data_IF_866446716845
#
_entry.id   IF_866446716845
#
_cell.length_a   1.000
_cell.length_b   1.000
_cell.length_c   1.000
_cell.angle_alpha   90.00
_cell.angle_beta   90.00
_cell.angle_gamma   90.00
#
_symmetry.space_group_name_H-M   'P 1'
#
loop_
_entity.id
_entity.type
_entity.pdbx_description
1 polymer ?
#
# COMPACT_ATOMS: atom_id res chain seq x y z
N UNK A 1 -0.64 -8.38 13.56
CA UNK A 1 0.48 -7.30 13.62
C UNK A 1 2.16 -7.37 13.43
N UNK A 2 2.61 -6.85 12.53
CA UNK A 2 3.77 -6.55 11.96
C UNK A 2 4.62 -6.97 13.24
N UNK A 3 5.93 -7.49 12.78
CA UNK A 3 7.23 -7.38 13.73
C UNK A 3 7.41 -5.80 14.41
N UNK A 4 7.07 -4.50 13.35
CA UNK A 4 7.03 -3.35 14.04
C UNK A 4 6.16 -2.72 15.02
N UNK A 5 4.61 -3.31 14.51
CA UNK A 5 3.46 -3.42 15.73
C UNK A 5 3.88 -4.14 17.39
N UNK A 6 4.72 -5.11 16.83
CA UNK A 6 4.99 -6.00 18.33
C UNK A 6 6.35 -5.40 19.40
N UNK A 7 7.47 -5.02 17.94
CA UNK A 7 7.92 -4.33 19.51
C UNK A 7 7.49 -2.67 19.83
N UNK A 8 6.85 -1.98 19.07
CA UNK A 8 6.38 -0.75 19.85
C UNK A 8 5.28 -0.74 20.90
N UNK A 9 4.31 -2.05 20.85
CA UNK A 9 3.62 -2.55 21.75
C UNK A 9 4.38 -2.97 23.03
N UNK A 10 5.44 -3.76 23.01
CA UNK A 10 6.43 -4.17 23.86
C UNK A 10 7.41 -2.78 24.63
N UNK A 11 7.67 -2.32 24.08
CA UNK A 11 8.37 -1.03 24.18
C UNK A 11 6.69 -0.10 24.99
N UNK A 12 5.94 0.57 24.63
CA UNK A 12 4.61 0.78 25.63
C UNK A 12 4.55 0.53 27.02
N UNK A 13 4.74 -0.88 27.07
CA UNK A 13 4.66 -1.66 27.74
C UNK A 13 5.64 -1.55 28.87
N UNK A 14 6.62 -1.56 28.39
CA UNK A 14 8.23 -1.51 29.57
C UNK A 14 8.49 0.18 29.81
N UNK A 15 7.56 0.92 29.29
CA UNK A 15 7.86 2.02 29.86
C UNK A 15 6.33 2.54 30.29
N UNK A 16 5.39 1.97 30.77
CA UNK A 16 4.23 2.04 31.57
C UNK A 16 3.24 3.04 30.77
N UNK A 17 3.41 2.91 29.69
CA UNK A 17 2.97 4.39 28.76
C UNK A 17 1.84 3.18 27.68
N UNK A 18 1.33 2.33 28.25
CA UNK A 18 -0.15 1.92 27.49
C UNK A 18 -1.30 2.76 26.54
N UNK A 19 -1.74 4.07 27.21
CA UNK A 19 -2.24 4.71 26.37
C UNK A 19 -1.75 5.91 25.87
N UNK A 20 -0.02 5.89 25.10
CA UNK A 20 -0.18 6.79 24.55
C UNK A 20 -0.20 6.56 23.09
N UNK A 21 0.18 7.00 22.11
CA UNK A 21 -0.54 7.09 20.60
C UNK A 21 -1.22 5.64 20.14
N UNK A 22 -2.36 6.22 19.43
CA UNK A 22 -3.51 5.11 18.59
C UNK A 22 -2.07 3.72 17.60
N UNK A 23 -2.48 2.61 17.52
CA UNK A 23 -2.02 1.54 16.72
C UNK A 23 -1.38 2.44 15.58
N UNK A 24 -0.12 2.50 15.14
CA UNK A 24 0.89 2.80 13.81
C UNK A 24 0.44 1.74 13.21
N UNK A 25 -0.11 2.22 12.39
CA UNK A 25 0.78 3.37 11.48
C UNK A 25 -1.08 4.29 11.22
N UNK A 26 -0.43 5.20 11.39
CA UNK A 26 -1.99 6.62 11.67
C UNK A 26 -1.40 7.34 10.64
N UNK A 27 -2.11 6.34 9.48
CA UNK A 27 -2.28 7.21 8.09
C UNK A 27 -3.57 7.25 7.48
N UNK A 28 -4.23 8.25 6.92
CA UNK A 28 -5.47 8.49 5.69
C UNK A 28 -5.11 8.10 4.59
N UNK A 29 -5.93 6.96 3.84
CA UNK A 29 -5.38 6.66 2.46
C UNK A 29 -5.85 7.30 1.34
N UNK A 30 -5.02 8.49 0.69
CA UNK A 30 -5.84 9.18 -0.57
C UNK A 30 -5.81 7.92 -1.79
N UNK A 31 -6.49 8.22 -2.56
CA UNK A 31 -6.76 7.14 -3.84
C UNK A 31 -6.92 8.09 -4.79
N UNK A 32 -6.14 8.74 -5.37
CA UNK A 32 -5.93 9.66 -6.43
C UNK A 32 -5.14 8.84 -7.79
N UNK A 33 -5.69 9.50 -8.85
CA UNK A 33 -5.43 8.72 -10.14
C UNK A 33 -3.72 8.78 -10.13
N UNK A 34 -3.09 9.95 -9.56
CA UNK A 34 -1.73 10.41 -9.64
C UNK A 34 -1.13 9.01 -8.28
N UNK A 35 -1.66 8.44 -8.00
CA UNK A 35 -0.96 7.64 -6.85
C UNK A 35 0.01 6.43 -7.31
N UNK A 36 -1.01 5.92 -8.97
CA UNK A 36 -0.47 4.47 -8.93
C UNK A 36 -0.08 4.52 -11.13
N UNK A 37 1.20 3.75 -11.25
CA UNK A 37 0.97 3.69 -12.45
C UNK A 37 1.36 1.97 -12.97
N UNK A 38 1.41 1.61 -14.21
CA UNK A 38 1.43 0.39 -14.75
C UNK A 38 2.79 0.34 -16.31
N UNK A 39 3.29 -0.63 -15.69
CA UNK A 39 4.10 -1.03 -16.45
C UNK A 39 4.27 -2.37 -16.62
N UNK A 40 5.33 -3.00 -18.10
CA UNK A 40 5.77 -4.02 -17.79
C UNK A 40 7.09 -4.53 -18.12
N UNK A 41 7.39 -5.32 -16.58
CA UNK A 41 8.54 -5.28 -16.30
C UNK A 41 8.78 -6.98 -16.43
N UNK A 42 10.16 -7.01 -17.22
CA UNK A 42 10.67 -7.93 -18.00
C UNK A 42 10.83 -9.44 -16.13
N UNK A 43 10.44 -10.49 -16.72
CA UNK A 43 10.22 -11.40 -16.14
C UNK A 43 9.24 -11.56 -14.47
N UNK A 44 8.46 -10.28 -14.66
CA UNK A 44 7.21 -10.01 -13.81
C UNK A 44 5.89 -9.77 -14.57
N UNK A 45 6.45 -9.72 -15.73
CA UNK A 45 5.29 -9.07 -16.88
C UNK A 45 4.55 -7.95 -16.71
N UNK A 46 3.21 -7.47 -16.63
CA UNK A 46 2.63 -6.21 -16.29
C UNK A 46 2.00 -6.63 -14.50
N UNK A 47 3.09 -5.39 -14.15
CA UNK A 47 3.24 -4.74 -13.02
C UNK A 47 2.54 -3.60 -12.58
N UNK A 48 1.54 -3.31 -11.51
CA UNK A 48 1.19 -2.26 -10.61
C UNK A 48 1.95 -1.91 -9.90
N UNK A 49 2.39 0.05 -10.21
CA UNK A 49 3.10 0.40 -8.95
C UNK A 49 2.10 1.13 -8.48
N UNK A 50 2.08 0.86 -7.22
CA UNK A 50 1.15 1.80 -5.87
C UNK A 50 2.02 2.61 -5.61
N UNK A 51 1.85 3.42 -5.30
CA UNK A 51 2.91 5.03 -4.57
C UNK A 51 2.25 5.05 -3.57
N UNK A 52 3.35 4.59 -2.11
CA UNK A 52 2.56 4.92 -1.04
C UNK A 52 2.68 6.08 -0.22
N UNK A 53 3.38 7.24 -0.88
CA UNK A 53 3.55 8.59 -0.74
C UNK A 53 3.90 8.52 0.82
N UNK A 54 3.22 9.81 1.39
CA UNK A 54 3.23 10.16 2.87
C UNK A 54 2.91 9.22 3.47
N UNK A 55 2.45 8.08 3.21
CA UNK A 55 1.90 6.88 3.96
C UNK A 55 3.12 6.22 4.36
N UNK A 56 3.11 6.59 6.35
CA UNK A 56 4.00 6.04 7.08
C UNK A 56 3.38 4.38 7.52
N UNK A 57 2.72 3.84 6.88
CA UNK A 57 2.31 2.34 6.78
C UNK A 57 3.33 1.72 6.94
N UNK A 58 3.20 0.63 7.04
CA UNK A 58 4.32 -0.59 7.32
C UNK A 58 4.39 -1.00 5.40
N UNK A 59 3.52 -0.43 4.27
CA UNK A 59 3.52 -1.35 3.03
C UNK A 59 3.54 -2.38 3.24
N UNK A 60 2.88 -2.93 4.18
CA UNK A 60 2.52 -4.49 4.32
C UNK A 60 1.11 -5.27 4.12
N UNK A 61 0.94 -5.88 3.62
CA UNK A 61 -0.61 -6.17 3.29
C UNK A 61 -0.86 -7.48 4.37
N UNK A 62 -0.16 -7.52 5.44
CA UNK A 62 -0.92 -8.19 7.07
C UNK A 62 -0.78 -7.18 7.17
N UNK A 63 -1.37 -6.01 7.07
CA UNK A 63 -1.42 -4.54 7.91
C UNK A 63 -2.85 -4.77 7.40
N UNK A 64 -3.99 -4.60 8.30
CA UNK A 64 -5.49 -4.48 7.85
C UNK A 64 -6.03 -3.17 7.20
N UNK A 65 -4.93 -1.78 7.47
CA UNK A 65 -5.32 -0.15 6.77
C UNK A 65 -4.98 -0.66 5.42
N UNK A 66 -3.37 -1.46 5.35
CA UNK A 66 -2.87 -1.52 3.90
C UNK A 66 -3.37 -2.50 2.87
N UNK A 67 -4.15 -3.57 3.59
CA UNK A 67 -4.69 -4.56 2.70
C UNK A 67 -5.84 -3.32 2.34
N UNK A 68 -6.80 -3.14 2.40
CA UNK A 68 -7.93 -2.19 1.97
C UNK A 68 -7.51 -1.17 1.36
N UNK A 69 -6.59 -0.50 1.81
CA UNK A 69 -6.03 0.77 0.44
C UNK A 69 -5.26 0.05 -1.05
N UNK A 70 -4.63 -1.22 -0.60
CA UNK A 70 -4.50 -1.94 -1.80
C UNK A 70 -5.30 -2.77 -2.57
N UNK A 71 -6.07 -2.94 -1.78
CA UNK A 71 -7.68 -3.75 -2.36
C UNK A 71 -8.52 -2.62 -3.16
N UNK A 72 -8.47 -1.85 -2.92
CA UNK A 72 -9.24 -0.50 -3.21
C UNK A 72 -8.09 0.30 -4.33
N UNK A 73 -7.30 0.40 -4.26
CA UNK A 73 -6.24 0.96 -5.69
C UNK A 73 -6.20 0.28 -6.88
N UNK A 74 -6.23 -1.53 -6.46
CA UNK A 74 -5.92 -2.16 -7.70
C UNK A 74 -7.37 -2.78 -8.07
N UNK A 75 -8.23 -1.97 -7.92
CA UNK A 75 -9.52 -2.05 -8.52
C UNK A 75 -9.41 -1.14 -9.28
N UNK A 76 -9.46 0.36 -9.11
CA UNK A 76 -9.45 1.75 -9.36
C UNK A 76 -8.49 1.49 -10.45
N UNK A 77 -6.79 0.91 -10.49
CA UNK A 77 -6.10 0.75 -11.36
C UNK A 77 -6.43 -0.10 -12.75
N UNK A 78 -6.98 -0.92 -12.39
CA UNK A 78 -8.29 -2.08 -13.12
C UNK A 78 -8.91 -1.74 -14.11
N UNK A 79 -9.65 -0.92 -13.56
CA UNK A 79 -11.08 0.02 -14.39
C UNK A 79 -10.27 0.87 -15.29
N UNK A 80 -9.50 1.71 -14.63
CA UNK A 80 -8.67 2.65 -15.95
C UNK A 80 -8.23 1.82 -16.50
N UNK A 81 -7.53 0.88 -16.46
CA UNK A 81 -6.37 0.20 -17.37
C UNK A 81 -7.43 -0.48 -18.67
N UNK A 82 -8.42 -1.10 -17.83
CA UNK A 82 -9.82 -1.58 -18.86
C UNK A 82 -9.55 -0.65 -19.96
N UNK A 83 -10.14 0.85 -19.65
CA UNK A 83 -10.42 1.68 -20.20
C UNK A 83 -9.97 2.67 -21.13
N UNK A 84 -8.13 2.45 -20.80
CA UNK A 84 -7.46 2.78 -21.86
C UNK A 84 -7.09 1.80 -22.75
N UNK A 85 -7.12 0.43 -22.09
CA UNK A 85 -6.25 -0.54 -23.39
C UNK A 85 -7.09 -0.92 -23.91
N UNK A 86 -8.74 -0.46 -23.61
CA UNK A 86 -9.44 -1.51 -24.72
C UNK A 86 -9.54 -2.90 -24.64
N UNK A 87 -8.99 -3.51 -23.35
CA UNK A 87 -8.86 -5.00 -23.03
C UNK A 87 -9.04 -5.59 -21.56
N UNK A 88 -9.81 -5.95 -21.30
CA UNK A 88 -9.93 -6.71 -19.62
C UNK A 88 -8.43 -7.15 -18.88
N UNK A 89 -8.17 -6.55 -17.72
CA UNK A 89 -7.49 -6.97 -16.96
C UNK A 89 -7.30 -8.12 -15.80
N UNK A 90 -7.26 -9.49 -15.75
CA UNK A 90 -7.90 -10.48 -14.97
C UNK A 90 -6.69 -10.56 -13.82
N UNK A 91 -6.29 -10.26 -13.81
CA UNK A 91 -5.16 -9.65 -12.30
C UNK A 91 -3.80 -9.10 -12.92
N UNK A 92 -3.42 -8.37 -11.49
CA UNK A 92 -2.02 -7.93 -11.94
C UNK A 92 -1.35 -8.67 -11.90
N UNK A 93 -0.01 -9.12 -12.38
CA UNK A 93 1.04 -10.43 -11.82
C UNK A 93 1.73 -9.90 -10.91
N UNK A 94 2.38 -8.85 -10.71
CA UNK A 94 2.82 -8.26 -9.70
C UNK A 94 2.42 -6.71 -9.14
N UNK A 95 2.25 -6.85 -7.73
CA UNK A 95 1.68 -5.33 -7.23
C UNK A 95 3.14 -5.04 -6.37
N UNK A 96 3.60 -3.73 -6.74
CA UNK A 96 4.46 -3.30 -6.08
C UNK A 96 4.24 -2.16 -5.54
N UNK A 97 4.36 -2.09 -4.09
CA UNK A 97 4.37 -0.89 -2.86
C UNK A 97 5.72 -0.56 -2.98
N UNK A 98 5.55 0.74 -3.38
CA UNK A 98 6.83 2.04 -2.93
C UNK A 98 6.58 3.30 -2.51
N UNK A 99 7.77 4.09 -2.53
CA UNK A 99 7.40 5.33 -1.98
C UNK A 99 8.52 6.04 -3.22
N UNK A 100 7.94 6.59 -3.96
CA UNK A 100 8.67 7.39 -4.92
C UNK A 100 8.70 8.66 -4.42
N UNK A 101 9.99 9.00 -4.56
CA UNK A 101 10.67 10.63 -3.91
C UNK A 101 10.48 10.99 -5.28
N UNK A 102 10.54 12.05 -5.57
CA UNK A 102 10.78 13.53 -6.78
C UNK A 102 11.06 14.56 -6.19
N UNK A 103 12.11 14.91 -6.88
CA UNK A 103 12.90 16.14 -6.42
C UNK A 103 12.10 17.48 -6.56
#
# INVERSE_FOLDING_TARGET
MTSFEKYFEALKKALGKEDIYDIWPDFEPEYDEREYAWTTLRGLGESLLLNCGQCDGPSDMRHKKCKACVEKRKETAKKTYERIMSRPIEKWNTIILCRVYTE
#
